data_IF_753478989836
#
_entry.id   IF_753478989836
#
_cell.length_a   1.000
_cell.length_b   1.000
_cell.length_c   1.000
_cell.angle_alpha   90.00
_cell.angle_beta   90.00
_cell.angle_gamma   90.00
#
_symmetry.space_group_name_H-M   'P 1'
#
loop_
_entity.id
_entity.type
_entity.pdbx_description
1 polymer ?
#
# COMPACT_ATOMS: atom_id res chain seq x y z
N UNK A 1 -20.09 0.28 -1.93
CA UNK A 1 -20.96 0.06 -3.25
C UNK A 1 -20.19 0.30 -4.58
N UNK A 2 -19.92 -0.34 -5.45
CA UNK A 2 -19.03 0.29 -6.96
C UNK A 2 -19.91 1.27 -7.22
N UNK A 3 -20.97 0.97 -7.58
CA UNK A 3 -21.89 2.10 -8.22
C UNK A 3 -21.91 3.39 -7.61
N UNK A 4 -21.13 3.91 -6.65
CA UNK A 4 -20.81 5.26 -6.17
C UNK A 4 -20.05 5.75 -6.60
N UNK A 5 -18.94 4.95 -7.35
CA UNK A 5 -17.81 5.28 -8.24
C UNK A 5 -18.26 5.07 -9.72
N UNK A 6 -19.15 5.65 -10.59
CA UNK A 6 -19.69 5.37 -11.69
C UNK A 6 -18.97 6.59 -12.08
N UNK A 7 -18.18 6.52 -13.70
CA UNK A 7 -17.75 7.46 -14.17
C UNK A 7 -16.04 7.89 -13.68
N UNK A 8 -15.96 8.13 -12.29
CA UNK A 8 -14.88 8.02 -11.44
C UNK A 8 -13.18 7.75 -12.09
N UNK A 9 -12.48 8.76 -12.07
CA UNK A 9 -11.38 7.91 -12.64
C UNK A 9 -10.16 7.83 -11.43
N UNK A 10 -8.92 6.35 -11.19
CA UNK A 10 -8.46 6.04 -10.58
C UNK A 10 -6.79 6.43 -10.79
N UNK A 11 -6.46 6.54 -10.10
CA UNK A 11 -4.89 6.38 -10.27
C UNK A 11 -3.66 5.28 -9.89
N UNK A 12 -3.08 4.59 -10.75
CA UNK A 12 -2.64 3.29 -10.60
C UNK A 12 -0.88 3.39 -10.89
N UNK A 13 0.10 2.87 -9.90
CA UNK A 13 1.47 2.83 -10.17
C UNK A 13 1.37 1.49 -11.01
N UNK A 14 2.32 1.72 -12.18
CA UNK A 14 3.17 0.91 -13.26
C UNK A 14 3.62 0.03 -12.57
N UNK A 15 3.41 -1.47 -13.00
CA UNK A 15 4.53 -2.37 -12.52
C UNK A 15 4.02 -3.13 -11.06
N UNK A 16 2.87 -1.95 -10.23
CA UNK A 16 2.56 -2.92 -9.24
C UNK A 16 1.73 -4.07 -9.37
N UNK A 17 1.41 -5.11 -8.32
CA UNK A 17 1.24 -5.78 -8.37
C UNK A 17 -0.45 -5.56 -7.27
N UNK A 18 -1.94 -5.59 -8.27
CA UNK A 18 -3.05 -5.20 -7.45
C UNK A 18 -3.88 -6.48 -7.14
N UNK A 19 -4.95 -6.71 -6.16
CA UNK A 19 -4.96 -7.75 -6.02
C UNK A 19 -6.44 -7.92 -7.02
N UNK A 20 -6.86 -8.78 -7.64
CA UNK A 20 -8.12 -9.36 -8.45
C UNK A 20 -9.31 -8.84 -7.84
N UNK A 21 -9.25 -8.71 -7.15
CA UNK A 21 -10.68 -8.24 -6.69
C UNK A 21 -10.87 -6.19 -7.22
N UNK A 22 -9.32 -6.10 -6.72
CA UNK A 22 -9.68 -4.10 -7.21
C UNK A 22 -10.13 -4.13 -9.48
N UNK A 23 -9.33 -5.04 -9.72
CA UNK A 23 -9.66 -4.85 -10.88
C UNK A 23 -10.91 -5.50 -11.43
N UNK A 24 -12.10 -6.09 -10.83
CA UNK A 24 -13.20 -6.47 -10.58
C UNK A 24 -14.33 -5.35 -10.05
N UNK A 25 -13.59 -4.04 -9.46
CA UNK A 25 -14.30 -3.18 -9.15
C UNK A 25 -14.39 -1.67 -10.19
N UNK A 26 -13.27 -1.94 -10.72
CA UNK A 26 -12.92 -0.96 -11.27
C UNK A 26 -13.49 -1.03 -12.86
N UNK A 27 -13.53 -2.44 -12.87
CA UNK A 27 -14.28 -2.92 -14.47
C UNK A 27 -15.68 -2.76 -14.13
N UNK A 28 -16.50 -3.47 -13.06
CA UNK A 28 -17.62 -2.69 -12.79
C UNK A 28 -18.50 -1.63 -12.61
N UNK A 29 -17.11 -0.65 -12.16
CA UNK A 29 -17.55 0.31 -11.83
C UNK A 29 -17.36 1.36 -13.50
N UNK A 30 -17.15 0.90 -14.38
CA UNK A 30 -16.03 1.89 -15.27
C UNK A 30 -15.25 2.76 -15.32
N UNK A 31 -14.38 2.49 -14.16
CA UNK A 31 -13.18 3.62 -13.83
C UNK A 31 -12.88 3.94 -14.99
N UNK A 32 -12.32 5.01 -15.25
CA UNK A 32 -10.95 5.39 -16.14
C UNK A 32 -9.74 5.02 -15.18
N UNK A 33 -8.70 4.35 -15.68
CA UNK A 33 -7.54 4.21 -15.30
C UNK A 33 -6.62 5.12 -15.38
N UNK A 34 -5.88 5.59 -14.91
CA UNK A 34 -4.85 6.61 -15.23
C UNK A 34 -3.15 5.80 -15.07
N UNK A 35 -2.51 5.44 -15.50
CA UNK A 35 -0.96 5.20 -14.75
C UNK A 35 -0.16 5.83 -14.80
N UNK A 36 0.40 5.90 -13.36
CA UNK A 36 1.93 6.78 -12.82
C UNK A 36 2.98 5.56 -12.99
N UNK A 37 4.21 6.47 -13.30
CA UNK A 37 5.69 6.00 -13.09
C UNK A 37 5.74 5.62 -11.73
N UNK A 38 5.57 6.48 -10.61
CA UNK A 38 5.77 6.12 -9.57
C UNK A 38 4.70 6.87 -8.05
N UNK A 39 4.64 6.91 -7.21
CA UNK A 39 3.58 7.04 -5.58
C UNK A 39 3.90 8.69 -6.02
N UNK A 40 5.04 9.12 -5.99
CA UNK A 40 4.94 10.58 -5.74
C UNK A 40 3.79 10.82 -7.40
N UNK A 41 4.06 10.85 -8.57
CA UNK A 41 3.29 11.33 -9.64
C UNK A 41 1.56 10.80 -9.68
N UNK A 42 1.50 9.68 -8.71
CA UNK A 42 0.38 9.28 -8.70
C UNK A 42 -0.39 10.42 -7.94
N UNK A 43 0.45 10.46 -6.87
CA UNK A 43 -0.32 11.90 -5.92
C UNK A 43 -0.15 13.71 -6.35
N UNK A 44 0.62 13.64 -7.44
CA UNK A 44 0.35 14.73 -8.00
C UNK A 44 -1.05 14.92 -9.21
N UNK A 45 -1.24 13.19 -9.47
CA UNK A 45 -2.65 13.39 -10.41
C UNK A 45 -3.62 13.69 -9.70
N UNK A 46 -3.50 13.26 -8.63
CA UNK A 46 -4.99 13.42 -7.46
C UNK A 46 -4.61 14.85 -7.24
N UNK A 47 -4.11 15.38 -6.89
CA UNK A 47 -3.66 16.61 -6.21
C UNK A 47 -4.25 18.36 -7.29
N UNK A 48 -3.18 17.46 -8.58
CA UNK A 48 -4.08 18.10 -9.55
C UNK A 48 -5.67 18.24 -10.10
N UNK A 49 -6.54 16.96 -9.72
CA UNK A 49 -7.71 16.65 -10.27
C UNK A 49 -7.49 16.05 -11.78
N UNK A 50 -6.51 15.20 -11.48
CA UNK A 50 -6.42 14.52 -13.08
C UNK A 50 -7.09 13.09 -13.17
N UNK A 51 -7.23 12.53 -11.54
CA UNK A 51 -7.79 11.59 -11.11
C UNK A 51 -8.62 11.97 -9.75
N UNK A 52 -9.42 10.96 -9.72
CA UNK A 52 -10.72 11.69 -8.45
C UNK A 52 -9.83 10.46 -7.20
N UNK A 53 -9.46 9.70 -7.13
CA UNK A 53 -9.23 8.36 -6.12
C UNK A 53 -7.26 7.49 -7.05
N UNK A 54 -6.32 7.23 -5.93
CA UNK A 54 -5.57 6.62 -6.69
C UNK A 54 -5.83 5.23 -5.20
N UNK A 55 -4.84 4.21 -6.00
CA UNK A 55 -4.37 3.47 -5.02
C UNK A 55 -3.10 3.59 -4.44
N UNK A 56 -2.30 3.34 -3.44
CA UNK A 56 -0.90 3.71 -3.24
C UNK A 56 -1.20 2.53 -1.85
N UNK A 57 0.52 2.73 -0.90
CA UNK A 57 0.78 2.23 0.05
C UNK A 57 0.64 3.16 1.30
N UNK A 58 0.17 2.53 1.84
CA UNK A 58 -0.46 3.60 2.93
C UNK A 58 0.46 4.26 3.53
N UNK A 59 1.86 3.89 3.89
CA UNK A 59 2.65 4.37 4.87
C UNK A 59 3.74 5.57 3.85
N UNK A 60 4.38 4.51 3.00
CA UNK A 60 5.31 5.11 1.72
C UNK A 60 4.74 7.17 1.04
N UNK A 61 3.03 6.50 1.02
CA UNK A 61 1.91 7.69 0.61
C UNK A 61 2.11 8.89 1.26
N UNK A 62 1.57 8.26 2.76
CA UNK A 62 1.38 9.75 3.87
C UNK A 62 2.79 10.19 4.08
N UNK A 63 3.73 9.29 4.33
CA UNK A 63 4.76 9.94 4.22
C UNK A 63 5.56 10.85 3.17
N UNK A 64 5.61 10.72 1.44
CA UNK A 64 5.54 11.72 0.42
C UNK A 64 4.26 12.68 0.69
N UNK A 65 2.87 12.65 0.63
CA UNK A 65 2.06 13.44 1.20
C UNK A 65 2.38 14.20 1.97
N UNK A 66 3.12 14.65 3.20
CA UNK A 66 3.36 14.86 4.26
C UNK A 66 4.56 16.11 4.20
N UNK A 67 5.71 15.42 3.17
CA UNK A 67 7.39 15.97 2.60
C UNK A 67 6.39 17.00 1.73
N UNK A 68 5.53 16.57 1.31
CA UNK A 68 5.40 17.23 -0.58
C UNK A 68 4.06 18.81 0.18
N UNK A 69 3.63 18.54 1.44
CA UNK A 69 2.50 19.16 1.80
C UNK A 69 1.26 19.27 1.08
N UNK A 70 0.92 18.04 0.55
CA UNK A 70 0.03 17.75 -0.42
C UNK A 70 -1.33 17.21 0.80
N UNK A 71 -2.73 17.96 1.01
CA UNK A 71 -3.62 18.12 1.40
C UNK A 71 -4.60 16.93 1.02
N UNK A 72 -4.11 15.46 1.19
CA UNK A 72 -5.25 14.35 0.74
C UNK A 72 -5.38 13.68 1.94
N UNK A 73 -5.84 12.96 2.17
CA UNK A 73 -6.30 11.72 2.67
C UNK A 73 -6.57 10.34 2.43
N UNK A 74 -6.28 9.71 3.75
CA UNK A 74 -6.92 8.14 2.91
C UNK A 74 -8.18 7.89 3.37
N UNK A 75 -9.07 6.60 2.47
CA UNK A 75 -9.95 6.68 2.63
C UNK A 75 -10.41 5.09 3.95
N UNK A 76 -11.28 4.74 4.08
CA UNK A 76 -11.50 3.75 5.43
C UNK A 76 -12.52 3.12 5.06
N UNK A 77 -12.68 2.28 5.24
CA UNK A 77 -11.51 1.06 5.49
C UNK A 77 -10.86 0.82 4.10
N UNK A 78 -9.70 0.19 4.59
CA UNK A 78 -8.60 -0.23 3.37
C UNK A 78 -9.07 -1.16 2.62
N UNK A 79 -8.78 -1.08 0.80
CA UNK A 79 -9.06 -1.81 0.12
C UNK A 79 -8.83 -3.23 -0.08
N UNK A 80 -7.53 -3.47 0.60
CA UNK A 80 -6.48 -4.92 0.77
C UNK A 80 -5.74 -4.08 2.14
N UNK A 81 -4.94 -5.75 2.42
CA UNK A 81 -4.05 -5.44 3.55
C UNK A 81 -2.85 -6.55 2.92
N UNK A 82 -2.14 -5.99 2.18
CA UNK A 82 -0.74 -7.45 2.03
C UNK A 82 0.59 -7.33 2.26
N UNK A 83 0.78 -8.38 3.21
CA UNK A 83 2.29 -8.71 3.39
C UNK A 83 3.14 -8.54 2.43
N UNK A 84 4.33 -7.35 3.11
CA UNK A 84 6.04 -7.35 2.24
C UNK A 84 6.56 -8.05 2.84
N UNK A 85 7.59 -9.01 1.72
CA UNK A 85 8.19 -9.33 1.84
C UNK A 85 9.72 -9.06 1.04
N UNK A 86 11.10 -9.14 1.99
CA UNK A 86 12.22 -8.80 0.70
C UNK A 86 12.15 -10.58 -0.18
N UNK A 87 12.83 -9.69 -1.38
CA UNK A 87 12.90 -11.14 -2.47
C UNK A 87 14.26 -10.79 -2.26
N UNK A 88 14.66 -12.66 -2.64
CA UNK A 88 15.93 -13.24 -3.18
C UNK A 88 16.29 -13.87 -3.55
N UNK A 89 17.10 -13.90 -4.28
CA UNK A 89 17.83 -14.81 -5.67
C UNK A 89 17.61 -16.00 -5.02
N UNK A 90 17.61 -17.17 -6.09
CA UNK A 90 17.16 -18.56 -6.18
C UNK A 90 18.25 -18.98 -5.45
N UNK A 91 19.53 -18.55 -6.01
CA UNK A 91 21.05 -18.69 -5.35
C UNK A 91 21.46 -18.53 -3.73
N UNK A 92 20.50 -17.68 -3.18
CA UNK A 92 21.17 -16.81 -2.16
C UNK A 92 20.38 -17.45 -0.74
N UNK A 93 19.87 -18.81 -1.31
CA UNK A 93 19.16 -19.46 0.11
C UNK A 93 20.03 -19.48 1.20
N UNK A 94 20.78 -19.31 1.87
CA UNK A 94 21.64 -19.04 2.86
C UNK A 94 21.81 -17.10 3.52
N UNK A 95 21.52 -16.28 2.86
CA UNK A 95 20.95 -15.36 3.30
C UNK A 95 19.69 -14.89 3.54
N UNK A 96 18.72 -15.58 2.73
CA UNK A 96 17.66 -15.85 2.84
C UNK A 96 17.33 -16.58 4.42
N UNK A 97 17.88 -17.13 4.85
CA UNK A 97 17.59 -18.22 6.61
C UNK A 97 18.29 -16.95 7.10
N UNK A 98 18.99 -16.43 7.20
CA UNK A 98 19.66 -15.90 7.83
C UNK A 98 18.78 -14.81 7.99
N UNK A 99 18.64 -14.28 7.07
CA UNK A 99 17.15 -12.67 7.32
C UNK A 99 16.31 -13.09 8.33
N UNK A 100 15.50 -14.72 7.81
CA UNK A 100 14.59 -15.04 8.34
C UNK A 100 14.42 -15.29 9.90
N UNK A 101 15.69 -16.12 10.35
CA UNK A 101 16.21 -16.06 11.55
C UNK A 101 16.06 -14.97 12.33
N UNK A 102 16.96 -13.81 11.56
CA UNK A 102 16.73 -12.34 12.63
C UNK A 102 15.44 -11.82 12.76
N UNK A 103 14.60 -12.32 11.71
CA UNK A 103 13.29 -11.39 11.36
C UNK A 103 12.53 -12.00 12.60
N UNK A 104 12.53 -13.39 12.84
CA UNK A 104 12.00 -13.98 13.63
C UNK A 104 11.91 -14.18 14.81
N UNK A 105 13.98 -13.52 15.42
CA UNK A 105 13.68 -13.18 16.72
C UNK A 105 13.31 -11.79 17.32
N UNK A 106 12.99 -11.14 16.06
CA UNK A 106 13.28 -9.50 16.39
C UNK A 106 11.18 -8.96 16.32
N UNK A 107 10.74 -10.38 15.96
CA UNK A 107 9.22 -10.73 16.09
C UNK A 107 9.17 -11.09 17.51
N UNK A 108 9.69 -12.27 17.98
CA UNK A 108 9.45 -12.85 19.60
C UNK A 108 9.76 -12.07 20.43
N UNK A 109 10.92 -11.04 20.01
CA UNK A 109 11.10 -9.70 21.58
C UNK A 109 10.11 -8.31 20.87
N UNK A 110 9.31 -8.77 20.42
CA UNK A 110 8.49 -7.62 20.11
C UNK A 110 9.51 -6.20 19.74
N UNK A 111 10.30 -6.29 18.78
CA UNK A 111 10.93 -4.86 18.25
C UNK A 111 10.13 -4.89 16.95
N UNK A 112 9.91 -5.80 16.26
CA UNK A 112 8.76 -5.63 15.32
C UNK A 112 7.68 -5.10 15.38
N UNK A 113 6.89 -5.05 16.08
CA UNK A 113 5.51 -4.61 17.00
C UNK A 113 6.01 -2.89 17.47
N UNK A 114 7.30 -2.52 18.09
CA UNK A 114 7.80 -1.69 18.07
C UNK A 114 7.95 -0.34 17.39
N UNK A 115 8.50 -0.77 16.11
CA UNK A 115 8.69 -0.24 14.92
C UNK A 115 7.41 0.62 14.06
N UNK A 116 6.32 -0.50 14.34
CA UNK A 116 5.28 -0.38 14.35
C UNK A 116 4.18 0.41 14.74
N UNK A 117 4.49 0.55 16.16
CA UNK A 117 4.03 1.16 16.82
C UNK A 117 4.84 2.83 16.49
N UNK A 118 5.81 3.27 16.53
CA UNK A 118 6.53 4.32 16.47
C UNK A 118 5.98 4.43 14.84
N UNK A 119 5.93 3.96 13.95
CA UNK A 119 5.86 4.69 12.54
C UNK A 119 4.91 4.65 12.33
N UNK A 120 3.59 3.87 13.01
CA UNK A 120 2.13 3.90 12.35
C UNK A 120 0.59 4.07 13.54
N UNK A 121 1.91 3.99 14.79
CA UNK A 121 0.69 3.77 16.43
C UNK A 121 -0.31 2.67 16.06
N UNK A 122 0.03 1.40 15.64
CA UNK A 122 -0.98 0.48 15.82
C UNK A 122 0.88 -0.71 15.48
N UNK A 123 0.60 -1.67 16.15
CA UNK A 123 1.58 -2.92 15.65
C UNK A 123 1.54 -4.08 14.85
N UNK A 124 2.23 -4.67 14.56
CA UNK A 124 1.76 -5.49 13.58
C UNK A 124 1.15 -6.39 13.79
N UNK A 125 1.27 -7.30 15.12
CA UNK A 125 0.38 -8.65 15.78
C UNK A 125 -1.39 -7.90 15.46
N UNK A 126 -1.43 -6.09 16.31
CA UNK A 126 -2.42 -5.81 15.99
C UNK A 126 -3.43 -5.81 14.53
N UNK A 127 -2.43 -5.38 13.70
CA UNK A 127 -3.06 -5.56 12.30
C UNK A 127 -3.44 -6.43 11.34
N UNK A 128 -2.49 -7.81 11.63
CA UNK A 128 -2.65 -9.24 12.00
C UNK A 128 -3.81 -10.15 12.10
N UNK A 129 -4.31 -9.68 13.83
CA UNK A 129 -5.21 -10.21 14.52
C UNK A 129 -6.44 -9.25 14.10
N UNK A 130 -6.48 -8.27 13.43
CA UNK A 130 -7.94 -7.61 12.83
C UNK A 130 -8.47 -8.17 12.13
N UNK A 131 -9.50 -9.18 12.02
CA UNK A 131 -10.50 -9.32 11.70
C UNK A 131 -11.10 -8.62 9.82
#
# INVERSE_FOLDING_TARGET
DPSTLLDESIGLVRGYTYPESLGEIIAKAGMRVEYAWDDLRNLRLLVAGRVDFIVADYLSTLALAKREEFAVRPLRPNHSVDLLYPAFSRDDAAKQKKFEAALRDMTATGIIDKIYREQLGVSLSELLSSP
#
